data_IF_477801200869
#
_entry.id   IF_477801200869
#
_cell.length_a   1.000
_cell.length_b   1.000
_cell.length_c   1.000
_cell.angle_alpha   90.00
_cell.angle_beta   90.00
_cell.angle_gamma   90.00
#
_symmetry.space_group_name_H-M   'P 1'
#
loop_
_entity.id
_entity.type
_entity.pdbx_description
1 polymer ?
#
# COMPACT_ATOMS: atom_id res chain seq x y z
N UNK A 1 -29.04 -19.32 13.84
CA UNK A 1 -28.97 -18.19 13.57
C UNK A 1 -27.27 -17.68 12.78
N UNK A 2 -27.18 -17.44 14.45
CA UNK A 2 -25.62 -16.98 13.88
C UNK A 2 -24.28 -17.67 13.60
N UNK A 3 -24.27 -18.94 14.02
CA UNK A 3 -22.97 -19.67 13.46
C UNK A 3 -23.10 -20.25 12.03
N UNK A 4 -24.53 -20.11 11.38
CA UNK A 4 -24.90 -20.17 9.54
C UNK A 4 -24.41 -19.59 8.80
N UNK A 5 -24.46 -18.28 9.51
CA UNK A 5 -23.86 -16.83 9.11
C UNK A 5 -22.35 -16.62 8.72
N UNK A 6 -21.60 -17.64 10.12
CA UNK A 6 -19.93 -17.74 10.01
C UNK A 6 -19.63 -18.61 8.99
N UNK A 7 -20.76 -19.55 8.86
CA UNK A 7 -19.95 -20.85 7.52
C UNK A 7 -19.94 -20.27 6.29
N UNK A 8 -21.00 -19.59 6.22
CA UNK A 8 -21.02 -18.88 4.54
C UNK A 8 -19.73 -17.75 4.25
N UNK A 9 -19.45 -17.00 5.44
CA UNK A 9 -18.40 -15.80 5.62
C UNK A 9 -16.59 -16.20 5.36
N UNK A 10 -16.98 -17.51 5.84
CA UNK A 10 -15.59 -18.51 5.97
C UNK A 10 -15.07 -19.22 4.37
N UNK A 11 -16.19 -19.88 4.05
CA UNK A 11 -16.76 -20.19 2.41
C UNK A 11 -16.34 -19.32 1.41
N UNK A 12 -17.00 -18.49 1.47
CA UNK A 12 -16.60 -17.09 0.55
C UNK A 12 -15.23 -16.52 0.83
N UNK A 13 -14.45 -16.51 2.19
CA UNK A 13 -13.37 -16.05 2.18
C UNK A 13 -12.36 -16.97 1.25
N UNK A 14 -12.63 -17.86 1.38
CA UNK A 14 -11.69 -19.40 0.98
C UNK A 14 -12.08 -18.92 -0.65
N UNK A 15 -12.97 -18.52 -1.15
CA UNK A 15 -12.73 -18.32 -2.91
C UNK A 15 -12.01 -17.20 -3.40
N UNK A 16 -11.97 -16.31 -2.38
CA UNK A 16 -11.06 -14.89 -2.53
C UNK A 16 -9.90 -15.12 -1.91
N UNK A 17 -9.29 -15.84 -1.09
CA UNK A 17 -8.35 -15.99 -0.82
C UNK A 17 -7.64 -16.77 -2.12
N UNK A 18 -6.30 -16.37 -2.81
CA UNK A 18 -5.31 -17.18 -3.64
C UNK A 18 -4.85 -18.66 -3.23
N UNK A 19 -4.57 -19.69 -3.89
CA UNK A 19 -4.46 -21.02 -3.09
C UNK A 19 -3.07 -20.39 -3.00
N UNK A 20 -2.36 -21.15 -1.28
CA UNK A 20 -1.26 -20.96 -0.63
C UNK A 20 -0.15 -21.31 -1.13
N UNK A 21 -0.10 -22.14 -2.34
CA UNK A 21 1.05 -22.84 -3.35
C UNK A 21 1.42 -21.48 -3.84
N UNK A 22 0.31 -20.19 -3.85
CA UNK A 22 1.13 -19.66 -5.31
C UNK A 22 1.02 -18.05 -4.07
N UNK A 23 0.78 -17.97 -2.89
CA UNK A 23 1.32 -17.11 -2.41
C UNK A 23 2.50 -16.39 -2.03
N UNK A 24 2.34 -14.99 -2.31
CA UNK A 24 3.53 -13.63 -2.07
C UNK A 24 3.70 -13.59 -0.82
N UNK A 25 4.72 -13.07 -0.52
CA UNK A 25 4.98 -12.23 0.92
C UNK A 25 4.01 -11.46 1.35
N UNK A 26 2.94 -10.96 0.42
CA UNK A 26 1.49 -9.96 0.98
C UNK A 26 0.54 -10.87 1.04
N UNK A 27 0.62 -12.15 0.65
CA UNK A 27 -0.66 -13.22 0.51
C UNK A 27 -0.21 -13.50 2.52
N UNK A 28 0.98 -13.90 2.40
CA UNK A 28 1.73 -14.74 3.76
C UNK A 28 1.50 -13.39 5.01
N UNK A 29 1.31 -12.41 4.60
CA UNK A 29 1.46 -11.46 5.86
C UNK A 29 -0.12 -11.16 6.04
N UNK A 30 -0.83 -11.17 5.04
CA UNK A 30 -2.62 -10.51 5.14
C UNK A 30 -3.30 -12.20 5.47
N UNK A 31 -2.73 -13.54 5.19
CA UNK A 31 -3.66 -14.28 5.41
C UNK A 31 -2.83 -15.69 7.01
N UNK A 32 -1.92 -15.32 7.33
CA UNK A 32 -1.21 -16.63 8.19
C UNK A 32 -1.54 -15.88 9.35
N UNK A 33 -1.95 -14.23 10.15
CA UNK A 33 -1.89 -13.89 11.28
C UNK A 33 -3.60 -14.24 11.15
N UNK A 34 -4.41 -14.88 12.54
CA UNK A 34 -5.64 -15.03 12.75
C UNK A 34 -6.72 -13.66 12.98
N UNK A 35 -5.36 -12.74 13.56
CA UNK A 35 -6.15 -11.52 13.89
C UNK A 35 -4.35 -11.08 14.25
N UNK A 36 -4.09 -9.54 13.42
CA UNK A 36 -3.10 -8.68 13.22
C UNK A 36 -2.87 -8.11 14.66
N UNK A 37 -3.49 -8.19 15.39
CA UNK A 37 -3.68 -6.98 16.78
C UNK A 37 -3.63 -7.97 17.99
N UNK A 38 -3.97 -9.16 18.04
CA UNK A 38 -3.71 -10.20 19.08
C UNK A 38 -2.36 -10.88 18.87
N UNK A 39 -1.58 -11.11 18.02
CA UNK A 39 -0.42 -11.69 17.62
C UNK A 39 0.67 -10.40 17.10
N UNK A 40 0.51 -9.29 17.19
CA UNK A 40 1.37 -8.20 17.01
C UNK A 40 2.70 -8.57 16.58
N UNK A 41 3.63 -9.22 17.31
CA UNK A 41 4.65 -9.52 17.32
C UNK A 41 5.28 -10.32 16.36
N UNK A 42 4.27 -11.34 15.95
CA UNK A 42 4.43 -12.66 14.87
C UNK A 42 4.25 -12.13 13.51
N UNK A 43 2.93 -11.21 13.93
CA UNK A 43 2.66 -10.55 12.46
C UNK A 43 3.78 -9.36 11.57
N UNK A 44 4.11 -8.55 12.60
CA UNK A 44 5.42 -8.01 12.26
C UNK A 44 6.25 -8.14 11.70
N UNK A 45 6.78 -10.08 12.09
CA UNK A 45 7.18 -10.79 11.29
C UNK A 45 7.28 -11.33 9.90
N UNK A 46 5.95 -10.91 9.36
CA UNK A 46 5.61 -11.02 7.72
C UNK A 46 5.40 -9.57 7.44
N UNK A 47 5.72 -8.59 7.75
CA UNK A 47 5.00 -7.04 7.15
C UNK A 47 6.89 -6.54 6.50
N UNK A 48 8.18 -7.00 6.82
CA UNK A 48 9.08 -6.63 6.19
C UNK A 48 9.34 -7.40 5.01
N UNK A 49 9.07 -8.91 4.80
CA UNK A 49 9.28 -9.34 3.59
C UNK A 49 7.94 -9.30 2.95
N UNK A 50 6.82 -8.57 3.00
CA UNK A 50 5.60 -8.24 2.37
C UNK A 50 6.10 -7.04 1.72
N UNK A 51 6.50 -5.86 2.55
CA UNK A 51 6.88 -4.52 2.18
C UNK A 51 7.77 -4.68 1.10
N UNK A 52 8.85 -5.29 1.57
CA UNK A 52 9.90 -5.51 0.37
C UNK A 52 9.53 -6.26 -0.57
N UNK A 53 8.96 -6.67 -0.96
CA UNK A 53 8.09 -7.68 -2.03
C UNK A 53 7.47 -6.30 -2.84
N UNK A 54 6.67 -5.68 -2.22
CA UNK A 54 5.99 -4.27 -2.47
C UNK A 54 6.54 -3.83 -3.09
N UNK A 55 7.54 -3.30 -2.54
CA UNK A 55 8.17 -1.93 -3.02
C UNK A 55 9.01 -2.77 -4.32
N UNK A 56 10.07 -3.76 -4.41
CA UNK A 56 10.83 -4.34 -5.45
C UNK A 56 9.37 -4.29 -6.85
N UNK A 57 8.69 -4.90 -6.36
CA UNK A 57 6.78 -5.23 -7.77
C UNK A 57 6.95 -3.51 -8.18
N UNK A 58 6.46 -2.48 -7.26
CA UNK A 58 6.34 -1.44 -7.65
C UNK A 58 7.87 -0.72 -8.22
N UNK A 59 8.82 -1.27 -8.03
CA UNK A 59 9.63 -0.34 -8.38
C UNK A 59 10.35 -1.05 -10.17
N UNK A 60 10.13 -2.36 -10.26
CA UNK A 60 10.06 -2.90 -11.18
C UNK A 60 9.14 -2.42 -12.33
N UNK A 61 8.03 -2.53 -12.16
CA UNK A 61 6.65 -2.30 -13.11
C UNK A 61 6.08 -1.14 -13.39
N UNK A 62 6.29 -0.08 -12.33
CA UNK A 62 5.59 1.15 -12.39
C UNK A 62 6.53 2.32 -12.85
N UNK A 63 6.86 2.96 -14.11
CA UNK A 63 7.86 3.73 -14.70
C UNK A 63 7.86 4.67 -13.34
N UNK A 64 6.63 5.23 -13.09
CA UNK A 64 6.85 6.88 -12.40
C UNK A 64 7.37 6.34 -11.14
N UNK A 65 7.08 5.40 -10.69
CA UNK A 65 7.28 5.16 -9.10
C UNK A 65 8.65 4.81 -8.88
N UNK A 66 8.92 3.91 -10.24
CA UNK A 66 10.80 3.77 -10.52
C UNK A 66 11.57 5.03 -10.12
N UNK A 67 10.87 6.07 -11.83
CA UNK A 67 11.61 7.11 -11.63
C UNK A 67 12.41 8.13 -9.98
N UNK A 68 10.94 8.01 -8.92
CA UNK A 68 10.83 9.08 -8.30
C UNK A 68 12.07 8.51 -7.15
N UNK A 69 12.03 6.64 -7.11
CA UNK A 69 13.18 5.98 -6.18
C UNK A 69 14.35 6.43 -6.77
N UNK A 70 14.59 6.68 -7.97
CA UNK A 70 15.96 6.79 -8.78
C UNK A 70 16.30 8.22 -8.42
N UNK A 71 15.63 9.08 -8.29
CA UNK A 71 15.59 10.28 -8.01
C UNK A 71 16.22 10.42 -6.35
N UNK A 72 15.40 9.28 -5.59
CA UNK A 72 16.04 9.75 -4.09
C UNK A 72 17.08 8.49 -3.61
N UNK A 73 17.48 8.04 -4.75
CA UNK A 73 19.03 6.99 -4.38
C UNK A 73 18.57 5.85 -4.15
N UNK A 74 17.16 5.18 -4.30
CA UNK A 74 17.02 3.99 -3.59
C UNK A 74 17.06 2.99 -4.47
N UNK A 75 17.20 1.59 -4.19
CA UNK A 75 16.75 0.28 -4.79
C UNK A 75 15.74 -0.68 -3.99
N UNK A 76 15.55 -1.81 -4.45
CA UNK A 76 15.22 -2.76 -3.92
C UNK A 76 16.17 -3.53 -2.96
N UNK A 77 17.48 -3.13 -3.56
CA UNK A 77 18.71 -4.17 -2.94
C UNK A 77 18.95 -3.28 -1.71
N UNK A 78 18.95 -1.98 -1.64
CA UNK A 78 19.61 -1.25 -0.48
C UNK A 78 18.15 -1.47 0.76
N UNK A 79 17.31 -2.27 0.84
CA UNK A 79 16.22 -2.64 1.53
C UNK A 79 16.98 -4.25 2.44
N UNK A 80 17.26 -4.23 3.62
CA UNK A 80 17.82 -4.47 3.80
C UNK A 80 17.18 -5.53 5.35
N UNK A 81 16.97 -4.22 6.19
CA UNK A 81 15.88 -4.56 7.65
C UNK A 81 14.95 -3.80 7.36
N UNK A 82 14.52 -4.06 8.68
CA UNK A 82 13.05 -3.07 9.22
C UNK A 82 13.20 -1.84 9.01
N UNK A 83 14.77 -1.73 9.75
CA UNK A 83 14.81 0.05 9.67
C UNK A 83 14.55 0.72 8.13
N UNK A 84 15.29 -0.01 6.85
CA UNK A 84 15.50 1.00 5.85
C UNK A 84 14.27 0.93 5.30
N UNK A 85 12.86 0.27 5.91
CA UNK A 85 11.83 0.99 5.33
C UNK A 85 11.91 2.62 5.40
N UNK A 86 12.46 3.09 6.20
CA UNK A 86 11.97 4.59 5.78
C UNK A 86 13.03 5.28 5.06
N UNK A 87 13.55 4.49 4.25
CA UNK A 87 14.39 4.74 3.23
C UNK A 87 13.39 4.75 1.88
N UNK A 88 12.39 4.36 1.65
CA UNK A 88 11.28 4.05 0.25
C UNK A 88 10.72 5.65 0.83
N UNK A 89 10.44 6.25 -0.58
CA UNK A 89 10.29 7.48 -1.08
C UNK A 89 8.25 6.98 -0.72
N UNK A 90 8.20 8.36 0.70
CA UNK A 90 6.58 8.35 0.51
C UNK A 90 5.98 9.53 -0.49
N UNK A 91 5.09 8.93 -1.27
CA UNK A 91 4.08 9.55 -2.18
C UNK A 91 3.31 10.66 -1.78
N UNK A 92 3.45 12.21 -1.88
CA UNK A 92 2.36 13.18 -1.58
C UNK A 92 1.56 12.72 -2.94
N UNK A 93 0.47 13.12 -2.38
CA UNK A 93 -0.86 12.96 -3.33
C UNK A 93 -0.93 14.05 -4.07
N UNK A 94 -0.49 15.20 -4.44
CA UNK A 94 -0.09 15.91 -5.62
C UNK A 94 0.82 14.67 -6.61
N UNK A 95 1.49 13.48 -6.20
CA UNK A 95 2.02 12.60 -7.36
C UNK A 95 0.70 11.87 -7.96
N UNK A 96 -0.73 11.71 -7.69
CA UNK A 96 -1.57 11.36 -8.18
C UNK A 96 -2.66 12.22 -8.82
N UNK A 97 -2.49 13.41 -8.36
CA UNK A 97 -3.68 14.49 -8.93
C UNK A 97 -2.76 15.64 -9.53
N UNK A 98 -1.56 15.70 -9.76
CA UNK A 98 -0.98 16.63 -10.69
C UNK A 98 -1.29 18.04 -10.41
N UNK A 99 -2.17 18.48 -9.10
CA UNK A 99 -2.60 19.94 -8.92
C UNK A 99 -0.87 20.65 -8.96
N UNK A 100 -0.58 21.96 -9.48
CA UNK A 100 -0.08 22.88 -9.16
C UNK A 100 -0.20 23.60 -7.65
N UNK A 101 0.99 23.77 -7.23
CA UNK A 101 1.64 24.19 -5.83
C UNK A 101 1.27 25.67 -6.16
N UNK A 102 1.02 26.60 -4.67
CA UNK A 102 1.06 27.71 -4.40
C UNK A 102 -0.45 28.56 -5.36
N UNK A 103 -0.03 29.21 -6.11
CA UNK A 103 -0.81 30.61 -6.83
C UNK A 103 -2.20 29.97 -7.82
N UNK A 104 -1.74 28.30 -8.42
CA UNK A 104 -2.35 27.89 -9.34
C UNK A 104 -2.76 27.09 -8.60
N UNK A 105 -2.83 26.51 -7.14
CA UNK A 105 -3.86 25.28 -6.71
C UNK A 105 -5.48 26.17 -6.38
N UNK A 106 -5.75 27.22 -6.11
CA UNK A 106 -7.26 27.88 -5.96
C UNK A 106 -7.47 27.87 -7.81
N UNK A 107 -6.86 27.83 -8.78
CA UNK A 107 -7.31 28.15 -9.93
C UNK A 107 -7.62 26.71 -10.79
N UNK A 108 -6.91 26.04 -10.09
CA UNK A 108 -7.29 24.57 -10.93
C UNK A 108 -8.54 24.22 -9.68
N UNK A 109 -8.28 24.59 -8.46
CA UNK A 109 -10.00 24.19 -7.81
C UNK A 109 -10.49 24.28 -8.45
N UNK A 110 -10.78 25.67 -9.07
CA UNK A 110 -12.42 26.42 -9.34
C UNK A 110 -12.76 25.48 -11.15
N UNK A 111 -11.79 24.62 -11.18
CA UNK A 111 -12.27 24.15 -12.65
C UNK A 111 -12.30 22.62 -12.44
N UNK A 112 -12.46 22.30 -11.33
CA UNK A 112 -12.90 20.50 -10.98
C UNK A 112 -13.54 20.85 -9.99
N UNK A 113 -13.95 21.43 -9.42
CA UNK A 113 -15.23 21.96 -8.25
C UNK A 113 -16.61 22.38 -8.61
N UNK A 114 -17.55 21.62 -8.46
CA UNK A 114 -18.77 21.95 -8.81
C UNK A 114 -19.98 22.53 -7.92
N UNK A 115 -19.11 23.01 -6.23
CA UNK A 115 -19.75 23.80 -5.29
C UNK A 115 -19.05 24.88 -5.47
N UNK A 116 -19.76 25.58 -4.41
CA UNK A 116 -19.06 26.93 -3.78
C UNK A 116 -17.75 26.43 -3.55
N UNK A 117 -16.67 27.40 -3.52
CA UNK A 117 -15.23 27.01 -3.14
C UNK A 117 -14.95 27.86 -1.74
N UNK A 118 -14.66 27.33 -0.62
CA UNK A 118 -14.54 27.75 0.85
C UNK A 118 -13.83 29.21 1.10
N UNK A 119 -14.74 29.82 1.92
CA UNK A 119 -14.20 31.51 1.63
C UNK A 119 -12.73 31.30 2.72
N UNK A 120 -11.95 32.09 2.87
CA UNK A 120 -10.76 32.24 3.74
C UNK A 120 -11.05 32.28 5.16
#
# INVERSE_FOLDING_TARGET
>A
MVAILKIEWAERLQKLTPPKEHWTPVDTALHTPPTFFLEYSKAQEHLFPAIKHTFKHHYENNFLYHRVCEVNGVTPETITSQQDINKIPLLPDAFFKDYPDDKGFLTWLKTIFTGSLPKP
#
